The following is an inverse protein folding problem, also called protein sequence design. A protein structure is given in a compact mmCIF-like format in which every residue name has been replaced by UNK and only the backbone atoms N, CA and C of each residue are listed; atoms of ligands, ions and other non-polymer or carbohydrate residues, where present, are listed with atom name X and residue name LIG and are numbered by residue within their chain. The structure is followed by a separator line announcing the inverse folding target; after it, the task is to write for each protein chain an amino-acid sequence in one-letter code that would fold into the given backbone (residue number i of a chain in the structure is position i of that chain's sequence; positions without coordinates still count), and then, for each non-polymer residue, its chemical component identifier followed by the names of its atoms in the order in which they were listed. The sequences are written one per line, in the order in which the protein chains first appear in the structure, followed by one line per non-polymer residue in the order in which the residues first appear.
data_IF_638266563579
#
_entry.id   IF_638266563579
#
_cell.length_a   1.000
_cell.length_b   1.000
_cell.length_c   1.000
_cell.angle_alpha   90.00
_cell.angle_beta   90.00
_cell.angle_gamma   90.00
#
_symmetry.space_group_name_H-M   'P 1'
#
loop_
_entity.id
_entity.type
_entity.pdbx_description
1 polymer ?
#
# COMPACT_ATOMS: atom_id res chain seq x y z
N UNK A 1 25.40 9.33 7.83
CA UNK A 1 24.26 8.42 9.07
C UNK A 1 24.12 7.28 9.26
N UNK A 2 24.26 6.35 9.82
CA UNK A 2 23.93 4.73 9.96
C UNK A 2 22.84 4.45 9.91
N UNK A 3 22.32 3.33 9.30
CA UNK A 3 20.95 2.86 8.56
C UNK A 3 19.74 2.96 9.80
N UNK A 4 20.28 2.69 10.88
CA UNK A 4 20.00 2.18 12.42
C UNK A 4 19.40 3.79 12.64
N UNK A 5 20.36 5.16 12.62
CA UNK A 5 20.00 6.55 12.91
C UNK A 5 18.69 7.06 12.02
N UNK A 6 18.90 6.47 10.63
CA UNK A 6 17.83 6.75 9.45
C UNK A 6 16.83 6.34 9.63
N UNK A 7 16.70 5.08 9.90
CA UNK A 7 15.20 4.51 10.31
C UNK A 7 14.44 4.95 11.42
N UNK A 8 15.54 5.34 12.57
CA UNK A 8 14.86 6.19 13.35
C UNK A 8 14.01 7.45 13.89
N UNK A 9 15.22 8.10 12.73
CA UNK A 9 14.66 9.66 12.52
C UNK A 9 13.60 9.63 11.41
N UNK A 10 13.23 8.97 10.52
CA UNK A 10 12.33 8.00 9.79
C UNK A 10 11.22 7.55 10.67
N UNK A 11 11.04 7.92 11.90
CA UNK A 11 9.79 6.65 12.65
C UNK A 11 9.69 5.58 12.21
N UNK A 12 10.61 4.78 11.74
CA UNK A 12 10.83 3.49 11.01
C UNK A 12 11.24 1.98 12.22
N UNK A 13 11.81 2.72 13.07
CA UNK A 13 12.34 2.01 14.29
C UNK A 13 11.26 1.72 15.82
N UNK A 14 10.40 0.57 15.96
CA UNK A 14 8.99 0.56 16.81
C UNK A 14 10.02 0.06 18.02
N UNK A 15 10.63 -1.46 17.78
CA UNK A 15 11.37 -2.53 18.73
C UNK A 15 12.36 -2.76 17.68
N UNK A 16 13.27 -3.56 18.80
CA UNK A 16 14.90 -4.16 18.33
C UNK A 16 14.65 -5.16 19.58
N UNK A 17 15.42 -6.30 19.47
CA UNK A 17 16.41 -6.67 20.13
C UNK A 17 17.73 -6.01 20.53
N UNK A 18 18.67 -6.55 20.83
CA UNK A 18 19.52 -5.76 21.43
C UNK A 18 20.06 -4.88 20.38
N UNK A 19 20.05 -3.90 20.58
CA UNK A 19 20.16 -2.69 19.73
C UNK A 19 21.97 -2.87 19.45
N UNK A 20 21.88 -2.56 20.56
CA UNK A 20 23.86 -2.69 20.03
C UNK A 20 24.68 -3.71 19.53
N UNK A 21 23.89 -5.13 19.68
CA UNK A 21 24.22 -6.22 19.31
C UNK A 21 24.03 -6.17 17.56
N UNK A 22 22.76 -5.33 17.24
CA UNK A 22 22.13 -5.03 16.15
C UNK A 22 23.19 -4.06 15.15
N UNK A 23 23.30 -3.18 15.85
CA UNK A 23 24.59 -2.25 15.58
C UNK A 23 25.77 -2.65 15.00
N UNK A 24 26.64 -3.35 15.69
CA UNK A 24 27.37 -4.44 15.35
C UNK A 24 27.47 -5.40 14.42
N UNK A 25 26.47 -6.14 14.03
CA UNK A 25 25.83 -6.99 12.84
C UNK A 25 25.85 -6.20 11.96
N UNK A 26 25.50 -5.15 11.82
CA UNK A 26 25.85 -3.93 10.56
C UNK A 26 26.52 -3.31 10.02
N UNK A 27 28.00 -3.77 10.87
CA UNK A 27 28.79 -2.92 9.92
C UNK A 27 29.03 -4.11 9.19
N UNK A 28 28.89 -5.26 8.99
CA UNK A 28 28.91 -6.03 7.76
C UNK A 28 27.55 -6.44 6.93
N UNK A 29 27.98 -6.74 6.27
CA UNK A 29 26.23 -7.62 5.26
C UNK A 29 26.07 -8.37 5.81
N UNK A 30 24.83 -8.34 6.16
CA UNK A 30 23.80 -9.71 6.80
C UNK A 30 22.51 -10.00 5.51
N UNK A 31 22.62 -11.00 5.85
CA UNK A 31 21.16 -11.61 5.28
C UNK A 31 19.61 -11.15 6.23
N UNK A 32 18.56 -10.49 6.00
CA UNK A 32 17.50 -10.21 6.42
C UNK A 32 16.53 -10.63 5.40
N UNK A 33 15.06 -11.12 5.86
CA UNK A 33 13.92 -11.00 5.63
C UNK A 33 12.54 -10.60 6.29
N UNK A 34 11.92 -10.26 5.22
CA UNK A 34 10.36 -9.77 5.36
C UNK A 34 9.60 -10.69 5.04
N UNK A 35 8.50 -10.97 5.81
CA UNK A 35 7.16 -11.99 5.15
C UNK A 35 6.14 -10.83 4.66
N UNK A 36 5.86 -11.75 3.96
CA UNK A 36 4.45 -11.05 2.61
C UNK A 36 3.14 -12.36 2.80
N UNK A 37 2.24 -12.31 3.75
CA UNK A 37 1.45 -13.29 3.10
C UNK A 37 0.44 -13.13 2.46
N UNK A 38 -0.34 -13.63 1.11
CA UNK A 38 -0.67 -13.41 -0.27
C UNK A 38 -2.53 -13.81 0.35
N UNK A 39 -2.83 -12.41 1.41
CA UNK A 39 -4.20 -12.45 2.06
C UNK A 39 -4.85 -11.63 1.00
N UNK A 40 -4.58 -11.44 -0.37
CA UNK A 40 -5.41 -10.57 -1.24
C UNK A 40 -4.45 -11.16 -2.49
N UNK A 41 -5.14 -10.27 -4.21
CA UNK A 41 -4.42 -10.56 -4.96
C UNK A 41 -3.55 -9.92 -5.22
N UNK A 42 -3.27 -8.61 -4.36
CA UNK A 42 -2.29 -7.25 -4.70
C UNK A 42 -1.54 -7.02 -2.87
N UNK A 43 -0.55 -6.20 -2.86
CA UNK A 43 0.25 -6.31 -1.40
C UNK A 43 -0.34 -4.48 -1.91
N UNK A 44 -0.89 -3.73 -0.69
CA UNK A 44 -1.29 -2.76 -0.16
C UNK A 44 -0.69 -1.32 0.50
N UNK A 45 -0.87 -0.31 0.19
CA UNK A 45 0.04 1.13 0.80
C UNK A 45 0.56 0.18 2.29
N UNK A 46 -0.49 -0.69 3.16
CA UNK A 46 0.28 -0.97 4.39
C UNK A 46 1.53 -1.48 4.32
N UNK A 47 1.61 -2.40 2.79
CA UNK A 47 2.88 -3.59 3.21
C UNK A 47 3.54 -2.58 2.49
N UNK A 48 3.65 -1.04 2.34
CA UNK A 48 4.83 -0.75 1.62
C UNK A 48 5.90 -0.34 2.35
N UNK A 49 4.99 0.08 3.49
CA UNK A 49 6.36 0.20 4.64
C UNK A 49 7.77 -0.38 4.74
N UNK A 50 7.18 -1.83 5.23
CA UNK A 50 8.18 -2.99 5.73
C UNK A 50 8.97 -3.02 4.00
N UNK A 51 8.04 -3.16 3.46
CA UNK A 51 8.86 -3.48 1.77
C UNK A 51 10.03 -2.23 1.53
N UNK A 52 10.02 -0.92 1.49
CA UNK A 52 10.43 -0.11 1.79
C UNK A 52 11.78 0.41 2.80
N UNK A 53 11.76 -0.62 4.12
CA UNK A 53 12.60 -1.01 4.91
C UNK A 53 13.52 -2.11 4.76
N UNK A 54 12.93 -2.92 4.03
CA UNK A 54 13.70 -3.99 3.46
C UNK A 54 14.74 -3.75 2.49
N UNK A 55 14.09 -2.33 1.00
CA UNK A 55 14.82 -1.89 -0.07
C UNK A 55 16.26 -0.92 0.78
N UNK A 56 15.77 -0.28 2.04
CA UNK A 56 17.05 0.66 2.94
C UNK A 56 18.03 -0.66 3.07
N UNK A 57 17.43 -1.47 3.43
CA UNK A 57 18.87 -2.42 3.78
C UNK A 57 19.51 -3.12 3.09
N UNK A 58 18.68 -3.33 1.65
CA UNK A 58 19.46 -3.21 0.74
C UNK A 58 20.66 -2.35 -0.23
N UNK A 59 20.26 -0.93 -0.01
CA UNK A 59 21.07 0.25 -0.35
C UNK A 59 21.73 0.28 0.52
N UNK A 60 22.12 -0.08 2.13
CA UNK A 60 23.01 0.04 3.02
C UNK A 60 23.37 -0.75 2.77
N UNK A 61 23.72 -2.09 2.01
CA UNK A 61 24.73 -3.34 1.38
C UNK A 61 24.40 -4.61 2.18
N UNK A 62 22.99 -4.71 2.54
CA UNK A 62 22.41 -6.20 3.53
C UNK A 62 21.75 -6.96 2.25
N UNK A 63 21.68 -8.15 2.46
CA UNK A 63 21.25 -9.28 1.51
C UNK A 63 19.60 -9.26 1.72
N UNK A 64 19.09 -8.49 1.35
CA UNK A 64 17.40 -9.20 1.48
C UNK A 64 16.90 -10.39 1.00
N UNK A 65 15.96 -10.66 1.76
CA UNK A 65 14.99 -11.45 1.51
C UNK A 65 13.36 -11.12 1.26
N UNK A 66 12.92 -11.36 0.21
CA UNK A 66 11.51 -11.40 0.54
C UNK A 66 11.03 -12.68 0.27
N UNK A 67 10.20 -13.09 1.16
CA UNK A 67 9.14 -14.46 1.78
C UNK A 67 8.12 -14.20 1.13
N UNK A 68 7.57 -14.71 0.52
CA UNK A 68 6.04 -14.63 0.00
C UNK A 68 5.25 -15.96 0.78
N UNK A 69 4.71 -15.91 1.27
CA UNK A 69 3.94 -17.08 2.87
C UNK A 69 2.53 -17.83 1.98
N UNK A 70 3.33 -18.66 1.27
CA UNK A 70 2.66 -19.50 -0.06
C UNK A 70 1.63 -20.97 0.92
N UNK A 71 2.50 -21.31 2.75
CA UNK A 71 2.31 -22.13 3.55
C UNK A 71 0.92 -21.48 4.05
N UNK A 72 1.87 -19.97 4.50
CA UNK A 72 1.34 -19.27 5.76
C UNK A 72 -0.08 -18.39 5.53
N UNK A 73 -0.46 -18.48 4.04
CA UNK A 73 -1.19 -17.74 3.36
C UNK A 73 -2.59 -18.33 3.25
N UNK A 74 -2.36 -20.28 3.31
CA UNK A 74 -2.86 -21.24 3.74
C UNK A 74 -3.96 -21.38 4.92
N UNK A 75 -2.69 -20.62 5.68
CA UNK A 75 -3.40 -20.70 7.27
C UNK A 75 -4.04 -19.37 7.71
N UNK A 76 -3.63 -18.57 7.55
CA UNK A 76 -3.87 -16.84 7.98
C UNK A 76 -3.22 -16.31 9.34
N UNK A 77 -2.38 -15.23 9.59
CA UNK A 77 -2.06 -14.88 10.48
C UNK A 77 -3.18 -13.97 11.38
N UNK A 78 -3.54 -14.59 12.76
CA UNK A 78 -4.16 -13.95 13.88
C UNK A 78 -3.57 -12.49 14.71
N UNK A 79 -2.62 -12.03 14.02
CA UNK A 79 -2.16 -10.44 14.88
C UNK A 79 -2.81 -9.52 14.23
N UNK A 80 -3.68 -8.94 14.74
CA UNK A 80 -4.11 -7.38 14.86
C UNK A 80 -5.47 -7.99 14.16
N UNK A 81 -6.30 -9.30 14.56
CA UNK A 81 -7.73 -9.51 14.19
C UNK A 81 -8.46 -9.66 14.61
N UNK A 82 -9.35 -9.82 14.64
CA UNK A 82 -10.90 -10.08 15.98
C UNK A 82 -11.23 -11.35 15.60
N UNK A 83 -11.44 -11.08 14.17
CA UNK A 83 -12.09 -12.42 13.58
C UNK A 83 -10.69 -13.71 12.54
N UNK A 84 -11.37 -14.90 12.77
CA UNK A 84 -10.75 -15.57 12.37
C UNK A 84 -10.65 -15.48 10.62
N UNK A 85 -9.72 -15.55 9.71
CA UNK A 85 -9.57 -15.34 8.26
C UNK A 85 -10.28 -16.77 7.38
N UNK A 86 -10.85 -16.46 6.64
CA UNK A 86 -11.52 -17.14 5.93
C UNK A 86 -10.28 -17.94 5.02
N UNK A 87 -10.08 -19.23 5.29
CA UNK A 87 -9.20 -19.62 4.08
C UNK A 87 -9.82 -19.92 2.63
N UNK A 88 -8.29 -19.72 1.76
CA UNK A 88 -8.64 -19.31 0.42
C UNK A 88 -8.61 -20.85 0.27
N UNK A 89 -8.37 -21.75 -1.23
CA UNK A 89 -7.99 -23.10 -2.02
C UNK A 89 -7.10 -22.43 -2.20
N UNK A 90 -5.82 -24.11 -2.54
CA UNK A 90 -4.66 -24.06 -2.74
C UNK A 90 -4.26 -22.84 -4.16
N UNK A 91 -5.15 -23.44 -5.30
CA UNK A 91 -4.96 -22.52 -6.31
C UNK A 91 -5.18 -21.13 -6.31
N UNK A 92 -6.04 -20.54 -5.67
CA UNK A 92 -6.21 -19.00 -5.06
C UNK A 92 -4.86 -18.49 -4.86
N UNK A 93 -4.65 -18.97 -3.37
CA UNK A 93 -3.07 -18.80 -3.02
C UNK A 93 -2.18 -18.63 -3.87
N UNK A 94 -2.11 -20.02 -4.51
CA UNK A 94 -0.46 -19.58 -5.89
C UNK A 94 -0.94 -18.25 -6.80
N UNK A 95 -1.83 -18.41 -6.83
CA UNK A 95 -2.14 -16.98 -8.15
C UNK A 95 -1.52 -16.21 -7.69
N UNK A 96 -2.08 -15.80 -6.33
CA UNK A 96 -1.84 -14.52 -5.38
C UNK A 96 0.00 -14.71 -5.02
N UNK A 97 0.56 -15.46 -4.49
CA UNK A 97 2.29 -15.05 -4.71
C UNK A 97 2.31 -15.16 -6.21
N UNK A 98 2.18 -15.86 -7.01
CA UNK A 98 2.88 -15.03 -7.95
C UNK A 98 2.55 -13.52 -8.44
N UNK A 99 1.38 -12.87 -8.24
CA UNK A 99 1.52 -11.64 -8.12
C UNK A 99 1.77 -10.74 -7.30
N UNK A 100 1.86 -11.08 -6.03
CA UNK A 100 2.62 -10.42 -5.07
C UNK A 100 4.06 -10.62 -5.28
N UNK A 101 4.76 -11.85 -5.63
CA UNK A 101 5.85 -11.85 -6.48
C UNK A 101 6.97 -10.97 -7.21
N UNK A 102 6.01 -10.89 -8.50
CA UNK A 102 6.28 -9.74 -9.16
C UNK A 102 5.98 -8.33 -8.92
N UNK A 103 5.13 -7.91 -7.38
CA UNK A 103 5.28 -6.69 -7.27
C UNK A 103 6.35 -6.21 -6.30
N UNK A 104 6.41 -7.37 -5.41
CA UNK A 104 7.92 -7.06 -4.69
C UNK A 104 9.03 -6.90 -5.39
N UNK A 105 9.13 -7.85 -6.83
CA UNK A 105 10.42 -7.74 -7.22
C UNK A 105 10.59 -6.24 -7.98
N UNK A 106 9.68 -5.19 -7.85
CA UNK A 106 9.51 -3.79 -8.94
C UNK A 106 10.53 -2.99 -7.28
N UNK A 107 10.32 -3.31 -6.42
CA UNK A 107 10.86 -2.67 -5.62
C UNK A 107 12.65 -2.81 -5.09
N UNK A 108 13.06 -4.10 -5.23
CA UNK A 108 14.30 -4.55 -4.63
C UNK A 108 15.18 -5.02 -6.65
N UNK A 109 16.66 -4.84 -5.85
CA UNK A 109 17.38 -5.00 -7.03
C UNK A 109 17.64 -6.72 -7.15
N UNK A 110 17.66 -7.49 -8.25
CA UNK A 110 17.81 -9.34 -8.24
C UNK A 110 19.64 -9.37 -8.94
N UNK A 111 19.83 -7.93 -9.47
CA UNK A 111 20.92 -7.84 -10.43
C UNK A 111 22.28 -7.37 -9.88
N UNK A 112 21.50 -6.88 -8.25
CA UNK A 112 23.13 -6.31 -7.63
C UNK A 112 24.01 -6.92 -7.57
N UNK A 113 25.42 -6.48 -8.21
CA UNK A 113 26.84 -7.09 -7.95
C UNK A 113 27.09 -7.73 -7.02
N UNK A 114 26.76 -7.35 -5.75
CA UNK A 114 26.74 -7.88 -4.00
C UNK A 114 26.31 -8.12 -3.53
N UNK A 115 25.09 -7.85 -3.55
CA UNK A 115 23.92 -7.94 -2.44
C UNK A 115 22.70 -8.36 -3.12
N UNK A 116 22.46 -8.95 -4.31
CA UNK A 116 21.13 -9.27 -5.10
C UNK A 116 20.14 -9.92 -4.00
N UNK A 117 18.64 -9.58 -4.33
CA UNK A 117 17.82 -9.62 -3.54
C UNK A 117 17.10 -11.19 -3.78
N UNK A 118 15.85 -11.74 -3.11
CA UNK A 118 15.93 -12.97 -3.25
C UNK A 118 14.43 -13.15 -3.03
N UNK A 119 13.85 -13.63 -4.24
CA UNK A 119 12.55 -14.32 -3.34
C UNK A 119 12.36 -15.68 -3.04
N UNK A 120 11.39 -15.61 -1.73
CA UNK A 120 11.32 -16.87 -1.54
C UNK A 120 10.04 -17.81 -1.14
N UNK A 121 9.55 -18.83 -1.27
CA UNK A 121 8.23 -19.34 -1.17
C UNK A 121 8.60 -20.34 0.05
N UNK A 122 8.12 -19.99 1.66
CA UNK A 122 7.76 -20.77 2.30
C UNK A 122 7.19 -22.11 2.19
N UNK A 123 5.95 -22.11 1.05
CA UNK A 123 5.79 -23.50 0.69
C UNK A 123 6.81 -24.83 0.14
N UNK A 124 7.88 -24.22 0.05
CA UNK A 124 8.76 -24.95 -0.45
C UNK A 124 9.80 -25.72 0.27
N UNK A 125 9.74 -25.74 1.95
CA UNK A 125 10.15 -26.54 2.93
C UNK A 125 9.22 -26.58 3.89
N UNK A 126 7.90 -25.92 3.49
CA UNK A 126 6.49 -26.74 4.45
C UNK A 126 6.01 -27.48 3.83
N UNK A 127 6.31 -27.56 2.83
CA UNK A 127 4.51 -28.87 2.11
C UNK A 127 5.94 -30.27 1.72
N UNK A 128 7.18 -30.43 1.90
CA UNK A 128 7.46 -31.87 1.96
C UNK A 128 7.73 -32.14 3.82
N UNK A 129 7.53 -31.45 4.10
CA UNK A 129 7.47 -32.16 5.77
C UNK A 129 5.74 -32.31 6.45
N UNK A 130 6.25 -33.83 6.65
CA UNK A 130 4.77 -34.37 7.39
C UNK A 130 4.47 -33.74 8.61
N UNK A 131 3.35 -33.92 9.08
CA UNK A 131 2.36 -33.30 10.36
C UNK A 131 3.48 -34.06 11.43
N UNK A 132 3.65 -35.16 11.48
CA UNK A 132 4.32 -36.37 12.57
C UNK A 132 5.73 -35.17 12.71
N UNK A 133 6.36 -35.09 11.19
CA UNK A 133 7.99 -34.46 11.33
C UNK A 133 7.72 -33.16 12.11
N UNK A 134 6.66 -32.54 11.94
CA UNK A 134 6.19 -30.99 12.63
C UNK A 134 6.25 -30.32 13.88
N UNK A 135 5.32 -31.66 14.52
CA UNK A 135 5.12 -31.32 15.77
C UNK A 135 6.10 -31.96 16.25
N UNK A 136 7.12 -33.46 16.12
CA UNK A 136 7.80 -33.99 16.57
C UNK A 136 8.95 -33.33 16.96
N UNK A 137 9.55 -32.02 15.66
CA UNK A 137 10.96 -31.91 15.74
C UNK A 137 11.01 -30.06 15.50
N UNK A 138 9.46 -29.71 15.67
CA UNK A 138 9.35 -27.88 15.60
C UNK A 138 8.57 -27.70 17.01
N UNK A 139 7.36 -28.68 17.15
CA UNK A 139 6.26 -28.37 18.02
C UNK A 139 6.66 -28.44 19.44
N UNK A 140 7.84 -29.28 20.06
CA UNK A 140 8.30 -29.68 20.71
C UNK A 140 9.18 -28.60 21.75
N UNK A 141 9.89 -27.26 20.62
CA UNK A 141 10.07 -26.27 21.11
C UNK A 141 9.99 -25.04 21.60
N UNK A 142 7.70 -25.31 21.13
CA UNK A 142 6.95 -24.15 22.19
C UNK A 142 6.00 -24.85 22.73
N UNK A 143 6.37 -23.76 23.90
CA UNK A 143 5.61 -23.84 24.73
C UNK A 143 3.65 -23.66 24.88
N UNK A 144 2.91 -24.26 25.23
CA UNK A 144 1.31 -23.82 25.13
C UNK A 144 1.36 -22.92 25.99
N UNK A 145 1.60 -22.82 27.06
CA UNK A 145 1.20 -21.76 28.07
C UNK A 145 1.78 -20.52 27.80
N UNK A 146 3.12 -20.48 26.84
CA UNK A 146 4.08 -19.23 26.33
C UNK A 146 3.08 -18.86 25.47
N UNK A 147 2.54 -19.73 24.09
CA UNK A 147 1.47 -19.02 23.33
C UNK A 147 0.75 -18.41 23.89
N UNK A 148 -0.14 -19.09 25.35
CA UNK A 148 -1.41 -18.29 25.26
C UNK A 148 -1.58 -17.05 25.85
N UNK A 149 -0.06 -17.05 26.44
CA UNK A 149 0.42 -15.83 27.24
C UNK A 149 0.57 -14.89 26.49
N UNK A 150 0.24 -14.52 24.94
CA UNK A 150 0.50 -13.78 24.12
C UNK A 150 -0.33 -12.79 23.28
N UNK A 151 -0.36 -11.16 23.60
CA UNK A 151 -1.57 -10.57 23.91
C UNK A 151 -2.53 -10.64 23.01
N UNK A 152 -1.83 -11.14 21.23
CA UNK A 152 -2.44 -11.36 20.14
C UNK A 152 -3.45 -12.84 20.42
N UNK A 153 -3.10 -13.70 21.14
CA UNK A 153 -3.94 -14.85 21.38
C UNK A 153 -4.54 -14.82 22.46
N UNK A 154 -3.83 -14.09 23.92
CA UNK A 154 -5.01 -13.56 24.71
C UNK A 154 -6.28 -12.87 24.14
N UNK A 155 -6.21 -11.81 23.32
CA UNK A 155 -6.99 -11.17 23.00
C UNK A 155 -8.46 -11.88 22.52
N UNK A 156 -7.97 -12.59 20.92
CA UNK A 156 -8.65 -13.75 20.35
C UNK A 156 -9.22 -14.39 21.89
N UNK A 157 -9.15 -14.95 22.42
CA UNK A 157 -9.49 -16.34 23.53
C UNK A 157 -10.62 -15.64 24.04
N UNK A 158 -10.18 -14.26 24.33
CA UNK A 158 -11.52 -13.35 25.01
C UNK A 158 -12.40 -13.05 24.12
N UNK A 159 -12.27 -12.76 22.90
CA UNK A 159 -13.29 -12.02 21.64
C UNK A 159 -13.87 -13.40 21.12
N UNK A 160 -13.66 -14.61 21.76
CA UNK A 160 -14.21 -15.70 21.31
C UNK A 160 -14.06 -17.08 20.86
N UNK A 161 -12.38 -16.72 21.00
CA UNK A 161 -11.90 -17.88 21.25
C UNK A 161 -10.74 -18.23 19.77
N UNK A 162 -9.65 -18.97 19.29
CA UNK A 162 -8.98 -19.27 18.63
C UNK A 162 -8.98 -20.70 17.55
N UNK A 163 -9.18 -20.52 16.45
CA UNK A 163 -8.89 -21.89 15.73
C UNK A 163 -7.73 -22.73 16.38
N UNK A 164 -7.28 -24.04 16.32
CA UNK A 164 -5.99 -25.03 16.28
C UNK A 164 -5.11 -24.23 14.80
N UNK A 165 -5.55 -23.99 13.49
CA UNK A 165 -5.22 -23.49 12.74
C UNK A 165 -4.54 -22.23 12.60
N UNK A 166 -5.32 -21.27 13.08
CA UNK A 166 -4.60 -19.43 13.74
C UNK A 166 -3.65 -19.70 14.98
N UNK A 167 -3.73 -20.80 15.60
CA UNK A 167 -2.93 -20.79 17.00
C UNK A 167 -1.83 -21.39 16.28
N UNK A 168 -1.75 -22.52 15.97
CA UNK A 168 -0.28 -23.13 15.07
C UNK A 168 0.82 -21.93 14.52
N UNK A 169 -0.15 -20.56 13.27
CA UNK A 169 0.65 -19.35 12.93
C UNK A 169 2.29 -19.42 13.28
N UNK A 170 2.08 -18.82 14.55
CA UNK A 170 3.39 -18.60 15.00
C UNK A 170 4.26 -19.13 14.91
N UNK A 171 3.79 -20.83 14.97
CA UNK A 171 4.75 -22.14 15.25
C UNK A 171 5.95 -22.03 13.43
N UNK A 172 4.63 -22.05 12.02
CA UNK A 172 5.12 -21.88 11.30
C UNK A 172 6.01 -20.80 10.50
N UNK A 173 5.67 -19.61 11.29
CA UNK A 173 6.41 -17.95 10.77
C UNK A 173 8.01 -18.39 11.72
N UNK A 174 8.16 -18.98 12.39
CA UNK A 174 8.94 -19.16 13.38
C UNK A 174 9.90 -20.10 12.40
N UNK A 175 9.22 -21.16 12.47
CA UNK A 175 10.10 -22.47 11.33
C UNK A 175 10.71 -21.57 9.91
N UNK A 176 9.94 -20.65 9.19
CA UNK A 176 10.40 -19.53 8.11
C UNK A 176 11.60 -19.36 8.54
N UNK A 177 11.65 -18.82 9.54
CA UNK A 177 13.41 -18.23 10.02
C UNK A 177 14.18 -18.81 10.59
N UNK A 178 14.04 -20.44 10.98
CA UNK A 178 14.44 -21.05 11.24
C UNK A 178 15.51 -21.78 9.71
N UNK A 179 14.42 -21.82 8.98
CA UNK A 179 15.13 -22.26 7.60
C UNK A 179 15.31 -21.26 6.29
N UNK A 180 15.57 -20.25 6.61
CA UNK A 180 15.72 -19.22 6.23
C UNK A 180 17.48 -19.15 6.92
N UNK A 181 17.59 -19.14 8.59
CA UNK A 181 18.94 -19.12 8.97
C UNK A 181 19.43 -20.07 8.29
N UNK A 182 19.21 -21.64 8.26
CA UNK A 182 20.35 -22.67 7.74
C UNK A 182 20.61 -22.35 6.02
N UNK A 183 19.83 -21.60 5.21
CA UNK A 183 19.49 -21.98 4.21
C UNK A 183 20.36 -20.62 3.77
N UNK A 184 20.38 -19.74 4.11
CA UNK A 184 20.77 -18.22 3.90
C UNK A 184 21.44 -17.60 4.72
N UNK A 185 22.04 -17.90 5.40
CA UNK A 185 22.61 -17.61 6.76
C UNK A 185 21.59 -16.01 7.36
N UNK A 186 20.28 -16.04 7.34
CA UNK A 186 19.47 -14.79 7.77
C UNK A 186 19.71 -15.03 9.00
N UNK A 187 19.77 -13.76 9.46
CA UNK A 187 20.08 -13.34 11.05
C UNK A 187 19.28 -12.00 11.15
N UNK A 188 18.45 -11.56 10.62
CA UNK A 188 17.59 -10.39 10.83
C UNK A 188 16.30 -10.75 10.61
N UNK A 189 15.07 -11.01 11.10
CA UNK A 189 13.51 -10.91 10.53
C UNK A 189 13.11 -9.09 10.98
N UNK A 190 12.49 -8.46 9.51
CA UNK A 190 11.90 -6.79 9.86
C UNK A 190 10.42 -7.47 9.93
N UNK A 191 9.69 -6.70 10.25
CA UNK A 191 7.84 -6.75 10.29
C UNK A 191 7.34 -5.95 11.08
N UNK A 192 6.07 -5.48 10.88
CA UNK A 192 5.21 -4.47 11.66
C UNK A 192 5.32 -5.57 13.15
N UNK A 193 4.94 -3.69 13.94
CA UNK A 193 4.77 -3.86 15.38
C UNK A 193 4.38 -5.10 15.92
N UNK A 194 3.12 -5.25 15.06
CA UNK A 194 2.15 -6.38 15.49
C UNK A 194 2.76 -7.96 15.34
N UNK A 195 4.05 -7.88 14.44
CA UNK A 195 4.70 -9.20 14.26
C UNK A 195 5.83 -9.44 15.63
N UNK A 196 5.91 -8.66 16.99
CA UNK A 196 6.93 -8.72 17.74
C UNK A 196 7.19 -10.13 18.02
N UNK A 197 5.78 -10.47 18.69
CA UNK A 197 5.38 -12.10 19.51
C UNK A 197 6.11 -12.94 18.20
N UNK A 198 5.68 -13.46 16.81
CA UNK A 198 5.94 -13.88 16.33
C UNK A 198 7.81 -13.95 15.83
N UNK A 199 7.94 -13.29 15.58
CA UNK A 199 9.37 -12.47 15.15
C UNK A 199 10.64 -13.20 16.44
N UNK A 200 10.27 -12.55 17.76
CA UNK A 200 11.26 -12.85 18.71
C UNK A 200 10.57 -15.13 19.18
N UNK A 201 9.59 -15.69 18.86
CA UNK A 201 9.56 -16.60 18.73
C UNK A 201 10.16 -17.14 17.76
N UNK A 202 10.50 -17.32 16.56
CA UNK A 202 11.54 -17.64 15.77
C UNK A 202 13.19 -17.58 16.20
N UNK A 203 13.21 -16.39 16.72
CA UNK A 203 14.59 -16.42 17.58
C UNK A 203 15.06 -17.25 18.61
N UNK A 204 13.71 -17.48 19.46
CA UNK A 204 13.82 -18.73 20.13
C UNK A 204 14.19 -20.47 19.80
N UNK A 205 13.44 -20.22 19.01
CA UNK A 205 13.62 -21.19 18.04
C UNK A 205 15.16 -21.58 17.38
N UNK A 206 15.69 -20.81 16.72
CA UNK A 206 17.12 -20.74 16.50
C UNK A 206 17.70 -20.95 17.42
N UNK A 207 18.00 -20.30 18.50
CA UNK A 207 18.25 -20.10 19.79
C UNK A 207 18.77 -21.96 20.37
N UNK A 208 17.41 -22.72 20.18
CA UNK A 208 16.80 -24.43 21.03
C UNK A 208 17.77 -25.28 19.46
N UNK A 209 17.33 -24.50 18.72
CA UNK A 209 17.76 -26.20 17.48
C UNK A 209 19.13 -25.96 16.97
N UNK A 210 19.59 -24.73 16.67
CA UNK A 210 21.11 -24.78 16.44
C UNK A 210 21.98 -23.90 17.28
N UNK A 211 21.78 -23.38 18.34
CA UNK A 211 22.31 -22.63 19.33
C UNK A 211 23.05 -21.41 19.06
N UNK A 212 22.01 -20.64 17.72
CA UNK A 212 22.33 -19.60 17.02
C UNK A 212 21.80 -18.45 17.53
N UNK A 213 22.52 -17.60 17.15
CA UNK A 213 21.56 -16.09 17.31
C UNK A 213 21.47 -15.16 16.14
N UNK A 214 19.96 -14.25 16.66
CA UNK A 214 19.75 -13.51 15.57
C UNK A 214 19.23 -12.37 15.39
N UNK A 215 18.66 -11.57 15.13
CA UNK A 215 18.00 -9.97 15.42
C UNK A 215 16.63 -10.14 15.08
N UNK A 216 15.92 -9.17 15.47
CA UNK A 216 14.27 -8.80 15.32
C UNK A 216 14.39 -7.38 15.63
N UNK A 217 13.69 -6.69 14.13
CA UNK A 217 13.33 -5.03 14.30
C UNK A 217 11.87 -4.68 13.55
N UNK A 218 11.11 -4.56 14.11
CA UNK A 218 10.04 -3.95 13.94
C UNK A 218 9.89 -2.67 13.64
N UNK A 219 8.76 -2.18 12.68
CA UNK A 219 8.27 -0.93 12.41
C UNK A 219 6.82 -0.83 12.91
N UNK A 220 6.53 0.84 13.15
CA UNK A 220 5.44 0.72 13.92
C UNK A 220 4.15 0.62 12.98
N UNK A 221 2.96 0.31 13.21
CA UNK A 221 1.95 0.26 12.55
C UNK A 221 1.57 2.11 12.32
N UNK A 222 1.49 2.24 10.93
CA UNK A 222 1.17 3.18 10.63
C UNK A 222 -0.52 3.99 10.76
N UNK A 223 -0.55 5.19 11.05
CA UNK A 223 -1.77 5.85 11.43
C UNK A 223 -1.58 7.07 11.08
N UNK A 224 -3.31 7.40 11.11
CA UNK A 224 -3.17 8.78 10.26
C UNK A 224 -3.62 9.15 12.02
N UNK A 225 -3.78 11.03 11.97
CA UNK A 225 -3.36 11.74 12.66
C UNK A 225 -4.81 11.52 13.52
N UNK A 226 -5.94 11.49 12.60
CA UNK A 226 -7.49 10.57 12.90
C UNK A 226 -7.27 9.45 14.36
N UNK A 227 -6.36 8.83 14.13
CA UNK A 227 -6.36 7.46 14.87
C UNK A 227 -6.90 6.27 13.73
N UNK A 228 -7.35 6.40 12.31
CA UNK A 228 -7.44 5.28 11.82
C UNK A 228 -6.14 4.90 11.07
N UNK A 229 -6.60 3.39 10.78
CA UNK A 229 -5.10 2.49 9.93
C UNK A 229 -4.95 3.58 8.53
N UNK A 230 -3.80 4.31 8.18
CA UNK A 230 -3.56 4.81 7.14
C UNK A 230 -3.96 4.68 6.03
N UNK A 231 -4.03 3.35 5.34
CA UNK A 231 -4.26 2.75 4.05
C UNK A 231 -5.18 2.25 4.27
N UNK A 232 -6.32 2.63 4.89
CA UNK A 232 -7.96 2.59 4.97
C UNK A 232 -8.65 3.47 4.53
N UNK A 233 -9.00 3.51 3.14
CA UNK A 233 -10.06 4.64 2.91
C UNK A 233 -11.41 4.44 2.76
N UNK A 234 -12.25 5.22 2.76
CA UNK A 234 -14.10 4.65 2.45
C UNK A 234 -14.29 3.86 1.52
N UNK A 235 -13.88 3.46 0.26
CA UNK A 235 -13.69 2.58 -0.72
C UNK A 235 -12.56 1.29 -0.77
N UNK A 236 -12.29 1.12 0.78
CA UNK A 236 -11.21 0.15 1.05
C UNK A 236 -9.93 0.21 1.25
N UNK A 237 -9.05 -0.82 1.01
CA UNK A 237 -7.49 -1.12 0.39
C UNK A 237 -6.91 0.23 -0.49
N UNK A 238 -5.80 0.83 0.14
CA UNK A 238 -5.44 1.28 -1.31
C UNK A 238 -3.92 0.47 -1.71
N UNK A 239 -4.76 -0.12 -2.98
CA UNK A 239 -3.59 -1.48 -3.58
C UNK A 239 -2.05 -1.11 -4.47
N UNK A 240 -1.45 -1.66 -4.33
CA UNK A 240 -0.22 -1.62 -5.25
C UNK A 240 -0.44 -1.80 -7.14
N UNK A 241 -1.44 -2.86 -7.03
CA UNK A 241 -2.27 -3.28 -8.16
C UNK A 241 -2.60 -2.07 -9.26
N UNK A 242 -2.40 -1.59 -10.32
CA UNK A 242 -3.26 -0.89 -11.15
C UNK A 242 -4.46 -1.00 -11.37
N UNK A 243 -4.78 -2.38 -11.42
CA UNK A 243 -6.06 -3.14 -11.78
C UNK A 243 -7.19 -2.87 -10.63
N UNK A 244 -6.65 -3.11 -9.49
CA UNK A 244 -7.47 -2.68 -8.45
C UNK A 244 -7.37 -1.49 -7.56
N UNK A 245 -6.55 -0.07 -7.32
CA UNK A 245 -6.21 0.98 -7.38
C UNK A 245 -5.66 1.92 -8.63
N UNK A 246 -6.55 2.67 -9.49
CA UNK A 246 -5.95 3.11 -10.40
C UNK A 246 -4.43 3.74 -10.25
N UNK A 247 -3.10 4.18 -11.37
CA UNK A 247 -2.53 4.90 -11.00
C UNK A 247 -2.78 6.58 -10.61
N UNK A 248 -4.30 7.47 -11.07
CA UNK A 248 -4.52 8.09 -10.51
C UNK A 248 -5.39 8.10 -8.93
N UNK A 249 -6.18 7.23 -9.33
CA UNK A 249 -6.46 7.17 -7.34
C UNK A 249 -5.70 7.06 -6.74
N UNK A 250 -4.45 6.28 -6.75
CA UNK A 250 -3.24 6.12 -6.10
C UNK A 250 -2.46 7.15 -5.73
N UNK A 251 -2.31 8.04 -6.99
CA UNK A 251 -1.82 9.44 -6.76
C UNK A 251 -2.78 10.41 -5.80
N UNK A 252 -3.91 10.73 -6.40
CA UNK A 252 -4.65 11.26 -5.59
C UNK A 252 -4.73 10.94 -3.98
N UNK A 253 -4.46 9.51 -3.35
CA UNK A 253 -4.83 9.39 -2.26
C UNK A 253 -3.35 10.17 -1.33
N UNK A 254 -2.13 10.20 -2.40
CA UNK A 254 -1.13 10.63 -1.34
C UNK A 254 -1.05 12.57 -1.64
N UNK A 255 -1.25 12.94 -2.42
CA UNK A 255 -1.97 14.33 -3.18
C UNK A 255 -2.73 14.73 -1.90
N UNK A 256 -3.75 13.90 -1.64
CA UNK A 256 -5.11 14.04 -0.62
C UNK A 256 -4.73 13.95 0.98
N UNK A 257 -3.67 13.38 1.57
CA UNK A 257 -3.28 13.78 2.56
C UNK A 257 -3.28 14.28 3.60
N UNK A 258 -3.87 14.20 4.88
CA UNK A 258 -3.77 15.18 5.62
C UNK A 258 -2.90 16.31 5.86
N UNK A 259 -2.90 17.64 5.76
CA UNK A 259 -1.64 18.69 6.40
C UNK A 259 -1.14 18.01 7.93
N UNK A 260 -1.15 17.29 8.29
CA UNK A 260 -0.94 16.58 9.92
C UNK A 260 -0.28 15.42 9.32
N UNK A 261 -0.25 15.06 8.18
CA UNK A 261 0.93 13.47 8.21
C UNK A 261 1.43 13.48 7.24
N UNK A 262 1.28 14.63 5.82
CA UNK A 262 2.17 14.53 4.99
C UNK A 262 3.66 14.70 5.11
N UNK A 263 4.32 15.22 6.34
CA UNK A 263 5.83 15.15 6.81
C UNK A 263 6.00 13.82 7.04
N UNK A 264 4.75 13.41 8.07
CA UNK A 264 5.14 11.63 8.69
C UNK A 264 5.38 11.05 7.39
N UNK A 265 4.65 11.30 6.40
CA UNK A 265 4.52 10.10 5.27
C UNK A 265 6.09 10.33 4.40
N UNK A 266 6.32 11.53 4.18
CA UNK A 266 7.40 11.89 3.94
C UNK A 266 8.56 11.17 4.16
N UNK A 267 8.64 11.28 5.72
CA UNK A 267 9.68 10.31 6.22
C UNK A 267 9.31 8.83 6.28
N UNK A 268 8.62 8.03 6.10
CA UNK A 268 8.26 7.14 6.07
C UNK A 268 8.85 6.54 4.87
N UNK A 269 8.08 6.61 3.75
CA UNK A 269 8.07 6.28 2.82
C UNK A 269 9.19 6.86 1.64
N UNK A 270 9.85 8.01 2.19
CA UNK A 270 10.71 8.86 0.99
C UNK A 270 11.91 8.63 0.83
N UNK A 271 12.80 7.97 -0.09
CA UNK A 271 13.83 7.80 -0.40
C UNK A 271 14.83 9.71 -0.32
N UNK A 272 14.27 10.49 -0.14
CA UNK A 272 14.91 11.73 -0.18
C UNK A 272 15.84 11.85 0.96
N UNK A 273 16.42 12.49 0.88
CA UNK A 273 17.45 12.96 2.25
C UNK A 273 16.91 13.82 2.77
N UNK A 274 17.47 14.04 4.39
CA UNK A 274 16.73 14.37 5.51
C UNK A 274 16.81 16.04 5.09
N UNK A 275 17.76 16.57 4.53
CA UNK A 275 17.90 18.10 4.10
C UNK A 275 16.57 18.82 3.63
N UNK A 276 16.05 17.65 2.39
CA UNK A 276 15.58 17.59 1.36
C UNK A 276 14.03 17.47 1.93
N UNK A 277 13.88 16.63 2.92
CA UNK A 277 12.27 16.85 4.08
C UNK A 277 12.05 17.44 4.56
N UNK A 278 13.56 18.36 5.68
CA UNK A 278 13.10 19.06 6.19
C UNK A 278 13.28 20.52 5.48
N UNK A 279 13.27 21.06 4.07
CA UNK A 279 12.99 21.89 2.92
C UNK A 279 12.05 22.11 3.08
N UNK A 280 11.04 20.34 2.72
CA UNK A 280 9.41 20.50 2.62
C UNK A 280 8.59 20.48 3.87
N UNK A 281 9.02 20.09 4.48
CA UNK A 281 8.45 20.71 5.96
C UNK A 281 8.58 22.08 6.56
N UNK A 282 9.64 22.54 6.01
CA UNK A 282 9.52 24.23 6.36
C UNK A 282 8.97 25.33 5.70
N UNK A 283 8.77 24.42 4.26
CA UNK A 283 7.90 24.68 3.17
C UNK A 283 6.41 25.32 3.43
N UNK A 284 5.94 24.35 3.74
CA UNK A 284 5.13 23.08 3.75
C UNK A 284 4.56 24.30 5.34
N UNK A 285 5.45 24.44 6.73
CA UNK A 285 5.08 25.01 7.65
C UNK A 285 4.71 26.47 7.46
N UNK A 286 5.20 26.86 6.32
CA UNK A 286 5.03 28.44 6.25
C UNK A 286 3.91 28.51 5.03
N UNK A 287 3.71 28.08 4.42
CA UNK A 287 2.33 28.17 3.41
C UNK A 287 2.37 26.88 2.90
N UNK A 288 1.10 26.51 3.91
CA UNK A 288 0.37 24.99 3.18
C UNK A 288 -0.40 24.77 1.97
N UNK A 289 -0.61 26.16 1.81
CA UNK A 289 -1.78 26.22 0.74
C UNK A 289 -0.93 25.66 -0.47
N UNK A 290 1.10 25.97 -1.07
CA UNK A 290 1.50 25.66 -2.17
C UNK A 290 1.48 24.26 -2.08
N UNK A 291 1.06 23.25 -1.20
CA UNK A 291 0.92 22.01 -1.06
C UNK A 291 2.42 21.20 -2.03
N UNK A 292 3.48 21.75 -1.35
CA UNK A 292 4.53 21.39 -2.12
C UNK A 292 4.76 19.57 -1.90
N UNK A 293 4.73 19.47 -0.19
CA UNK A 293 5.03 18.44 0.76
C UNK A 293 4.01 17.37 -0.15
N UNK A 294 2.57 17.35 -0.18
CA UNK A 294 1.81 16.38 -0.96
C UNK A 294 2.27 16.22 -2.34
N UNK A 295 2.14 17.10 -3.04
CA UNK A 295 3.56 16.92 -4.86
C UNK A 295 4.18 15.97 -4.44
N UNK A 296 5.41 16.62 -3.72
CA UNK A 296 6.27 15.72 -3.56
C UNK A 296 6.03 14.11 -3.08
N UNK A 297 5.40 13.82 -2.38
CA UNK A 297 5.16 12.77 -1.91
C UNK A 297 4.06 11.51 -2.99
N UNK A 298 2.91 12.70 -3.39
CA UNK A 298 2.08 11.93 -4.60
C UNK A 298 3.06 11.39 -5.62
N UNK A 299 4.01 12.51 -6.16
CA UNK A 299 4.41 11.99 -7.64
C UNK A 299 5.74 11.32 -7.37
N UNK A 300 6.79 10.74 -6.23
CA UNK A 300 7.47 10.22 -5.55
C UNK A 300 6.98 9.07 -5.71
N UNK A 301 6.31 8.73 -4.59
CA UNK A 301 5.33 7.21 -4.71
C UNK A 301 4.63 6.61 -5.87
N UNK A 302 4.09 7.24 -6.51
CA UNK A 302 3.03 6.74 -8.19
C UNK A 302 4.37 6.59 -8.61
N UNK A 303 5.58 7.18 -9.06
CA UNK A 303 6.39 6.56 -9.51
C UNK A 303 7.69 5.71 -9.28
N UNK A 304 7.53 5.31 -8.10
CA UNK A 304 8.02 4.00 -7.00
C UNK A 304 7.06 2.81 -7.70
N UNK A 305 5.89 3.26 -7.70
CA UNK A 305 5.47 2.05 -7.85
C UNK A 305 4.65 1.49 -9.24
N UNK A 306 3.99 2.87 -9.89
CA UNK A 306 3.87 2.19 -11.34
C UNK A 306 4.84 3.12 -12.55
N UNK A 307 5.65 3.93 -12.43
CA UNK A 307 6.40 4.25 -13.03
C UNK A 307 6.68 5.88 -13.39
N UNK A 308 7.89 6.40 -13.52
CA UNK A 308 7.93 8.14 -14.51
C UNK A 308 6.61 8.45 -15.23
N UNK A 309 6.49 7.40 -16.10
CA UNK A 309 5.79 7.87 -17.53
C UNK A 309 4.50 7.95 -16.70
N UNK A 310 4.15 6.49 -16.37
CA UNK A 310 2.79 6.69 -15.51
C UNK A 310 2.21 7.72 -14.78
N UNK A 311 3.04 8.75 -13.78
CA UNK A 311 3.19 9.46 -12.93
C UNK A 311 2.94 10.93 -13.61
N UNK A 312 3.99 11.22 -14.61
CA UNK A 312 3.54 11.98 -15.49
C UNK A 312 2.07 12.11 -16.06
N UNK A 313 1.65 11.23 -17.06
CA UNK A 313 0.34 10.66 -17.57
C UNK A 313 -0.97 11.33 -16.02
N UNK A 314 -0.54 11.16 -15.27
CA UNK A 314 -1.68 11.58 -13.88
C UNK A 314 -1.19 12.58 -13.72
N UNK A 315 -0.35 13.14 -13.65
CA UNK A 315 0.08 14.68 -13.31
C UNK A 315 -0.63 15.27 -14.03
N UNK A 316 -0.58 15.14 -15.55
CA UNK A 316 -1.14 16.03 -16.36
C UNK A 316 -2.94 15.85 -16.39
N UNK A 317 -3.21 14.81 -16.52
CA UNK A 317 -4.74 14.30 -16.42
C UNK A 317 -5.08 15.18 -14.93
N UNK A 318 -4.51 15.05 -13.93
CA UNK A 318 -5.08 16.14 -12.49
C UNK A 318 -5.03 17.18 -12.86
N UNK A 319 -4.01 17.85 -13.71
CA UNK A 319 -3.91 19.50 -13.55
C UNK A 319 -5.36 19.49 -15.21
N UNK A 320 -5.08 19.05 -16.07
CA UNK A 320 -6.30 19.36 -17.17
C UNK A 320 -7.58 19.04 -16.35
N UNK A 321 -8.06 17.78 -15.67
CA UNK A 321 -9.39 18.11 -14.99
C UNK A 321 -9.68 19.38 -14.53
N UNK A 322 -9.01 19.97 -13.68
CA UNK A 322 -8.74 21.36 -13.09
C UNK A 322 -8.57 22.60 -13.82
N UNK A 323 -8.49 22.57 -15.18
CA UNK A 323 -8.53 23.73 -16.29
C UNK A 323 -7.25 24.63 -16.43
N UNK A 324 -6.34 23.19 -15.99
CA UNK A 324 -4.54 23.48 -16.07
C UNK A 324 -4.37 22.99 -17.45
N UNK A 325 -4.65 22.39 -18.26
CA UNK A 325 -4.24 21.31 -18.98
C UNK A 325 -5.40 21.48 -20.15
N UNK A 326 -5.30 20.76 -21.48
CA UNK A 326 -6.32 20.40 -22.52
C UNK A 326 -7.16 18.90 -21.90
N UNK A 327 -8.07 18.65 -21.65
CA UNK A 327 -8.52 17.24 -21.58
C UNK A 327 -8.47 16.59 -22.59
N UNK A 328 -8.16 17.07 -24.11
CA UNK A 328 -8.42 16.27 -25.57
C UNK A 328 -7.20 15.55 -25.58
N UNK A 329 -5.75 15.99 -25.37
CA UNK A 329 -4.81 15.73 -25.02
C UNK A 329 -4.24 14.25 -24.45
N UNK A 330 -5.58 13.79 -23.57
CA UNK A 330 -5.91 12.63 -22.89
C UNK A 330 -5.82 11.68 -23.61
N UNK A 331 -5.20 10.34 -23.05
CA UNK A 331 -5.68 8.96 -23.72
C UNK A 331 -6.83 8.92 -23.16
N UNK A 332 -7.21 7.72 -23.63
CA UNK A 332 -8.60 7.31 -23.29
C UNK A 332 -8.50 6.24 -21.77
N UNK A 333 -7.33 5.76 -21.90
CA UNK A 333 -7.18 5.02 -20.86
C UNK A 333 -6.81 6.11 -19.18
N UNK A 334 -6.22 6.96 -19.26
CA UNK A 334 -5.72 8.08 -18.65
C UNK A 334 -6.83 9.06 -17.99
N UNK A 335 -7.66 8.91 -18.88
CA UNK A 335 -9.04 9.60 -18.93
C UNK A 335 -10.04 8.81 -18.30
N UNK A 336 -10.49 7.73 -18.69
CA UNK A 336 -11.16 6.67 -18.07
C UNK A 336 -11.01 6.23 -16.60
N UNK A 337 -9.47 6.10 -15.81
CA UNK A 337 -8.76 6.18 -14.93
C UNK A 337 -9.08 7.57 -13.73
N UNK A 338 -9.18 8.48 -14.53
CA UNK A 338 -9.25 9.71 -13.97
C UNK A 338 -10.86 10.53 -13.52
N UNK A 339 -11.32 9.76 -14.38
CA UNK A 339 -12.91 9.59 -14.07
C UNK A 339 -13.93 9.30 -13.53
N UNK A 340 -13.38 7.59 -13.11
CA UNK A 340 -14.06 6.59 -12.60
C UNK A 340 -14.06 7.14 -10.66
N UNK A 341 -13.24 8.36 -10.72
CA UNK A 341 -13.07 8.59 -8.76
C UNK A 341 -14.61 9.21 -8.55
N UNK A 342 -14.93 10.13 -9.72
CA UNK A 342 -15.92 11.54 -10.02
C UNK A 342 -17.29 10.79 -9.54
N UNK A 343 -18.43 11.28 -9.25
CA UNK A 343 -19.62 11.02 -9.27
C UNK A 343 -20.06 10.92 -11.01
N UNK A 344 -20.65 10.26 -11.60
CA UNK A 344 -20.67 10.13 -12.52
C UNK A 344 -22.54 9.37 -13.03
N UNK A 345 -22.43 9.86 -14.64
CA UNK A 345 -24.11 9.25 -14.68
C UNK A 345 -23.35 8.45 -16.28
N UNK A 346 -24.19 7.99 -16.50
CA UNK A 346 -23.95 7.04 -18.21
C UNK A 346 -25.23 7.05 -18.89
N UNK A 347 -25.06 7.62 -20.32
CA UNK A 347 -26.22 7.53 -21.44
C UNK A 347 -26.15 6.48 -22.15
N UNK A 348 -26.89 5.97 -22.69
CA UNK A 348 -26.66 4.98 -23.77
C UNK A 348 -26.96 5.66 -25.17
N UNK A 349 -25.90 5.18 -25.91
CA UNK A 349 -25.23 5.78 -27.55
C UNK A 349 -26.74 5.87 -28.45
N UNK A 350 -27.99 4.82 -27.95
CA UNK A 350 -29.08 5.06 -28.87
C UNK A 350 -30.12 5.99 -28.15
N UNK A 351 -29.70 6.52 -27.24
CA UNK A 351 -30.75 7.46 -26.61
C UNK A 351 -30.16 9.01 -27.04
N UNK A 352 -30.86 10.01 -27.32
CA UNK A 352 -31.02 11.70 -26.93
C UNK A 352 -29.67 11.88 -25.79
N UNK A 353 -28.90 12.81 -26.06
CA UNK A 353 -27.70 13.68 -24.95
C UNK A 353 -28.95 14.56 -24.60
N UNK A 354 -28.75 14.06 -23.00
CA UNK A 354 -30.18 15.53 -21.91
C UNK A 354 -29.14 16.15 -22.15
N UNK A 355 -29.66 17.63 -21.89
CA UNK A 355 -29.44 19.09 -21.35
C UNK A 355 -28.04 18.79 -20.32
N UNK A 356 -27.20 19.77 -20.54
CA UNK A 356 -26.06 20.17 -19.05
C UNK A 356 -27.06 20.04 -17.84
N UNK A 357 -28.54 20.67 -17.81
CA UNK A 357 -28.78 20.81 -16.39
C UNK A 357 -28.92 19.81 -16.12
N UNK A 358 -29.82 18.62 -17.08
CA UNK A 358 -30.09 17.20 -16.26
C UNK A 358 -29.12 16.33 -16.17
N UNK A 359 -27.91 16.30 -17.31
CA UNK A 359 -26.63 15.98 -16.63
C UNK A 359 -26.10 16.07 -15.43
N UNK A 360 -25.78 17.31 -14.70
CA UNK A 360 -25.21 17.44 -13.61
C UNK A 360 -26.38 17.33 -12.67
N UNK A 361 -27.44 17.61 -12.67
CA UNK A 361 -28.61 16.79 -11.60
C UNK A 361 -28.53 15.27 -11.34
N UNK A 362 -28.51 14.38 -12.61
CA UNK A 362 -28.31 12.88 -13.03
C UNK A 362 -26.86 12.83 -12.47
N UNK A 363 -25.38 13.52 -12.59
CA UNK A 363 -24.73 13.19 -11.10
C UNK A 363 -24.73 13.51 -9.89
N UNK A 364 -25.60 14.08 -9.66
CA UNK A 364 -25.60 14.25 -7.82
C UNK A 364 -24.81 15.23 -7.63
N UNK A 365 -24.38 15.65 -8.19
CA UNK A 365 -23.33 17.07 -8.30
C UNK A 365 -24.30 18.26 -7.64
N UNK A 366 -25.25 18.53 -8.03
CA UNK A 366 -26.56 19.41 -7.75
C UNK A 366 -27.83 18.59 -7.38
N UNK A 367 -28.81 18.94 -6.67
CA UNK A 367 -30.07 18.52 -6.38
C UNK A 367 -31.02 18.70 -6.95
N UNK A 368 -31.01 19.69 -8.12
CA UNK A 368 -32.14 20.21 -8.69
C UNK A 368 -31.69 20.77 -10.08
N UNK A 369 -32.80 20.86 -10.75
CA UNK A 369 -33.05 21.81 -11.97
C UNK A 369 -32.54 23.37 -11.88
N UNK A 370 -32.94 23.57 -10.70
CA UNK A 370 -33.22 25.37 -10.11
C UNK A 370 -31.76 25.45 -9.89
N UNK A 371 -31.36 24.74 -9.12
CA UNK A 371 -29.48 24.86 -8.78
C UNK A 371 -28.58 24.67 -9.65
N UNK A 372 -29.04 23.82 -10.81
CA UNK A 372 -27.95 23.84 -12.16
C UNK A 372 -28.08 24.63 -13.03
N UNK A 373 -29.39 25.45 -13.17
CA UNK A 373 -29.44 26.55 -13.76
C UNK A 373 -28.61 27.78 -12.97
N UNK A 374 -28.82 27.82 -11.76
CA UNK A 374 -28.30 28.92 -10.99
C UNK A 374 -26.96 28.71 -11.10
N UNK A 375 -26.29 27.92 -11.32
CA UNK A 375 -24.41 27.62 -11.33
C UNK A 375 -24.15 27.96 -13.03
N UNK A 376 -24.88 28.14 -14.41
CA UNK A 376 -24.89 28.15 -15.12
C UNK A 376 -24.97 29.98 -15.20
N UNK A 377 -25.85 30.28 -14.65
CA UNK A 377 -25.93 31.87 -14.35
C UNK A 377 -25.22 32.43 -13.50
N UNK A 378 -24.84 32.04 -12.95
CA UNK A 378 -23.41 32.34 -12.07
C UNK A 378 -21.95 32.49 -12.76
N UNK A 379 -22.18 31.78 -13.65
CA UNK A 379 -20.96 31.73 -14.17
C UNK A 379 -19.93 30.34 -14.46
N UNK A 380 -20.73 29.83 -13.05
CA UNK A 380 -19.89 28.53 -12.49
C UNK A 380 -19.79 26.90 -13.71
N UNK A 381 -20.37 26.88 -14.68
CA UNK A 381 -20.56 26.09 -15.31
C UNK A 381 -19.87 25.73 -16.35
N UNK A 382 -19.16 24.05 -16.58
CA UNK A 382 -18.14 24.21 -17.54
C UNK A 382 -18.62 22.53 -18.59
N UNK A 383 -18.63 22.47 -19.68
CA UNK A 383 -18.05 21.09 -19.99
C UNK A 383 -16.94 21.04 -20.55
N UNK A 384 -15.98 20.00 -20.65
CA UNK A 384 -14.71 19.95 -20.81
C UNK A 384 -13.80 21.24 -20.64
N UNK A 385 -14.14 21.97 -19.33
CA UNK A 385 -13.48 23.13 -19.02
C UNK A 385 -14.06 24.42 -19.98
N UNK A 386 -14.25 24.03 -21.10
CA UNK A 386 -15.15 25.21 -21.70
C UNK A 386 -16.29 25.32 -21.05
N UNK A 387 -17.04 26.73 -21.15
CA UNK A 387 -17.87 27.84 -19.82
C UNK A 387 -19.16 27.46 -21.22
N UNK A 388 -19.95 26.91 -19.71
CA UNK A 388 -21.63 26.54 -20.42
C UNK A 388 -22.08 28.30 -20.45
N UNK A 389 -22.36 28.43 -21.43
CA UNK A 389 -23.35 29.76 -21.50
C UNK A 389 -24.62 30.06 -21.32
N UNK A 390 -25.59 28.97 -21.53
CA UNK A 390 -26.92 29.07 -21.64
C UNK A 390 -27.55 27.79 -20.80
N UNK A 391 -29.02 28.18 -19.99
CA UNK A 391 -29.45 27.34 -19.13
C UNK A 391 -30.01 25.77 -20.53
N UNK A 392 -30.13 26.01 -21.98
CA UNK A 392 -30.38 25.10 -22.80
C UNK A 392 -29.64 24.49 -23.77
N UNK A 393 -28.06 24.52 -23.07
CA UNK A 393 -26.95 23.93 -23.71
C UNK A 393 -27.52 22.13 -23.48
N UNK A 394 -27.24 21.99 -24.76
CA UNK A 394 -27.32 20.39 -24.71
C UNK A 394 -26.07 20.26 -25.64
N UNK A 395 -25.23 18.87 -24.75
CA UNK A 395 -23.64 18.54 -25.44
C UNK A 395 -24.06 17.77 -27.03
N UNK A 396 -23.43 17.90 -27.74
CA UNK A 396 -23.31 16.77 -28.47
C UNK A 396 -22.67 15.78 -29.35
N UNK A 397 -22.31 15.00 -30.14
CA UNK A 397 -21.57 13.79 -29.67
C UNK A 397 -19.76 13.66 -29.41
N UNK A 398 -19.61 15.20 -30.32
CA UNK A 398 -18.13 15.79 -30.72
C UNK A 398 -18.07 16.54 -29.65
N UNK A 399 -18.70 16.92 -28.44
CA UNK A 399 -18.61 17.16 -27.18
C UNK A 399 -17.53 15.73 -26.09
N UNK A 400 -17.73 14.30 -26.61
CA UNK A 400 -17.04 14.05 -25.52
C UNK A 400 -16.06 13.23 -26.28
N UNK A 401 -14.77 13.62 -25.41
CA UNK A 401 -13.68 13.12 -25.65
C UNK A 401 -13.39 11.60 -25.33
N UNK A 402 -12.31 11.56 -26.68
CA UNK A 402 -12.36 9.92 -26.90
C UNK A 402 -13.36 9.40 -27.15
N UNK A 403 -14.49 10.37 -27.43
CA UNK A 403 -16.07 9.57 -28.24
C UNK A 403 -16.81 9.05 -26.91
N UNK A 404 -16.50 8.86 -26.18
CA UNK A 404 -16.90 8.26 -24.68
C UNK A 404 -17.17 9.47 -23.73
N UNK A 405 -16.43 9.95 -23.56
CA UNK A 405 -16.50 11.15 -21.77
C UNK A 405 -16.53 12.08 -21.94
N UNK A 406 -17.44 13.03 -21.47
CA UNK A 406 -17.42 14.12 -21.16
C UNK A 406 -17.37 14.83 -19.27
N UNK A 407 -16.60 15.75 -19.24
CA UNK A 407 -16.35 15.97 -18.13
C UNK A 407 -17.14 17.77 -17.66
N UNK A 408 -18.20 17.73 -16.72
CA UNK A 408 -19.19 18.24 -16.03
C UNK A 408 -18.25 18.84 -14.62
N UNK A 409 -18.34 20.41 -14.97
CA UNK A 409 -17.24 21.18 -13.60
C UNK A 409 -18.67 22.47 -13.31
N UNK A 410 -18.61 22.33 -11.84
CA UNK A 410 -19.30 23.39 -11.12
C UNK A 410 -18.39 24.18 -10.60
N UNK A 411 -18.36 25.07 -10.71
CA UNK A 411 -17.25 25.85 -10.14
C UNK A 411 -15.58 25.68 -10.05
N UNK A 412 -15.07 25.88 -9.28
CA UNK A 412 -13.19 25.53 -9.48
C UNK A 412 -12.86 23.65 -8.94
N UNK A 413 -13.97 23.43 -8.56
CA UNK A 413 -13.46 22.01 -7.40
C UNK A 413 -14.57 20.84 -7.88
N UNK A 414 -15.68 21.03 -8.03
CA UNK A 414 -16.82 20.36 -8.24
C UNK A 414 -16.90 19.42 -9.36
N UNK A 415 -16.40 18.44 -9.72
CA UNK A 415 -16.13 17.20 -11.22
C UNK A 415 -17.25 16.30 -11.31
N UNK A 416 -17.84 16.04 -12.42
CA UNK A 416 -18.71 14.91 -12.73
C UNK A 416 -18.11 14.51 -13.85
N UNK A 417 -18.23 13.30 -13.65
CA UNK A 417 -18.55 12.55 -15.26
C UNK A 417 -19.69 11.96 -15.97
N UNK A 418 -19.56 12.14 -17.47
CA UNK A 418 -20.45 11.92 -18.32
C UNK A 418 -20.16 10.52 -18.82
N UNK A 419 -20.57 9.28 -19.45
CA UNK A 419 -19.82 8.42 -20.25
C UNK A 419 -21.30 8.13 -21.41
N UNK A 420 -20.84 8.04 -22.36
CA UNK A 420 -21.85 7.52 -23.82
C UNK A 420 -21.20 5.20 -22.99
N UNK A 421 -22.48 4.62 -23.26
CA UNK A 421 -22.39 3.29 -23.38
C UNK A 421 -23.05 2.91 -24.60
#
# INVERSE_FOLDING_TARGET
MNLIEDLRWRGLLAQSTDETALREALKKPITLYVGFDPTAPSLHAGNLVVLLVLRRFQLAGHNPIALVGGATGLVGDPSGKNEERSLNSTDIVEGWVNRIRKQVSAFLDFDAPKNPAQVVNNLDWTSPLSAIEFLRDIGKHFSVNQMLSKDSVSARLEAGGISYTEFSYQVLQSYDFLELYRRNNCTLQVGGSDQWGNIVAGLDLIRRVEQGSGHALTVPLLMKADGTKFFKTAGGSVWLDPEMTSPYAFFQFWLNSDDKDVINFLRVFSFRSHEEIIELENSHNQNPGLRDAHRALARELTTLVHSAETTERVETAARALFGQGELSELDENTLSSALAELPRTTISTSQEIPSWVDLLVATGVVDSKSAARRVIKDGGAYLNNVKVGSEDFVPTKSDFLCGKYAVLRKGKRDLAAVELV
#
